data_IF_474750616823
#
_entry.id   IF_474750616823
#
_cell.length_a   1.000
_cell.length_b   1.000
_cell.length_c   1.000
_cell.angle_alpha   90.00
_cell.angle_beta   90.00
_cell.angle_gamma   90.00
#
_symmetry.space_group_name_H-M   'P 1'
#
loop_
_entity.id
_entity.type
_entity.pdbx_description
1 polymer ?
#
# COMPACT_ATOMS: atom_id res chain seq x y z
N UNK A 1 1.14 -1.92 17.71
CA UNK A 1 0.70 -2.38 16.11
C UNK A 1 1.58 -3.56 15.77
N UNK A 2 1.16 -5.14 15.20
CA UNK A 2 1.72 -5.74 14.90
C UNK A 2 2.40 -5.99 13.62
N UNK A 3 3.73 -6.71 13.57
CA UNK A 3 4.80 -6.55 12.28
C UNK A 3 3.81 -6.14 10.87
N UNK A 4 2.91 -7.64 10.41
CA UNK A 4 1.64 -7.38 9.78
C UNK A 4 1.05 -6.09 9.49
N UNK A 5 0.43 -4.76 9.85
CA UNK A 5 0.33 -4.12 9.41
C UNK A 5 1.36 -2.95 9.38
N UNK A 6 2.42 -3.05 9.83
CA UNK A 6 3.91 -2.21 9.33
C UNK A 6 3.93 -2.60 7.70
N UNK A 7 4.13 -4.07 7.63
CA UNK A 7 4.79 -4.38 6.25
C UNK A 7 3.53 -4.14 5.15
N UNK A 8 2.53 -4.34 5.55
CA UNK A 8 0.99 -3.83 4.93
C UNK A 8 1.35 -2.32 4.09
N UNK A 9 1.55 -1.51 5.12
CA UNK A 9 1.30 0.05 4.97
C UNK A 9 2.44 1.00 4.31
N UNK A 10 3.69 -0.41 4.21
CA UNK A 10 4.93 0.30 3.70
C UNK A 10 4.68 0.93 1.78
N UNK A 11 4.58 0.41 1.12
CA UNK A 11 3.76 0.89 -0.40
C UNK A 11 3.44 2.23 -0.37
N UNK A 12 2.50 2.14 0.23
CA UNK A 12 1.79 3.53 0.75
C UNK A 12 2.05 3.88 1.17
N UNK A 13 3.16 4.23 1.99
CA UNK A 13 3.91 5.15 2.43
C UNK A 13 5.50 5.58 1.35
N UNK A 14 5.70 4.55 0.46
CA UNK A 14 6.93 5.07 -0.12
C UNK A 14 6.29 6.12 -1.76
N UNK A 15 4.78 5.36 -1.76
CA UNK A 15 4.35 6.32 -2.55
C UNK A 15 3.95 7.95 -2.41
N UNK A 16 3.59 7.38 -1.22
CA UNK A 16 2.86 8.84 -0.33
C UNK A 16 4.13 10.15 0.00
N UNK A 17 5.29 9.44 0.10
CA UNK A 17 6.61 10.37 0.22
C UNK A 17 6.77 10.85 -1.23
N UNK A 18 7.18 10.16 -2.05
CA UNK A 18 6.98 10.41 -3.73
C UNK A 18 6.38 11.12 -4.08
N UNK A 19 5.18 11.64 -4.08
CA UNK A 19 3.88 12.09 -4.24
C UNK A 19 4.48 13.39 -3.43
N UNK A 20 5.30 13.98 -2.75
CA UNK A 20 5.39 14.89 -1.86
C UNK A 20 3.80 15.58 -1.33
N UNK A 21 3.02 14.46 -0.97
CA UNK A 21 1.66 15.33 -0.20
C UNK A 21 1.80 15.65 0.94
N UNK A 22 1.40 17.14 0.91
CA UNK A 22 2.16 18.19 2.14
C UNK A 22 1.32 18.03 3.11
N UNK A 23 -0.08 17.53 2.74
CA UNK A 23 -1.90 17.25 3.91
C UNK A 23 -1.17 15.99 4.18
N UNK A 24 -1.53 16.12 5.88
CA UNK A 24 -1.66 14.52 6.69
C UNK A 24 -2.94 13.59 6.10
N UNK A 25 -3.93 14.42 5.73
CA UNK A 25 -5.12 13.74 4.85
C UNK A 25 -5.22 13.02 4.11
N UNK A 26 -3.95 13.92 2.99
CA UNK A 26 -3.99 13.36 1.59
C UNK A 26 -3.03 12.18 1.38
N UNK A 27 -2.14 12.25 2.63
CA UNK A 27 -1.09 11.16 3.03
C UNK A 27 -1.51 9.59 3.17
N UNK A 28 -3.00 9.74 4.32
CA UNK A 28 -3.28 8.56 5.00
C UNK A 28 -4.35 8.38 3.54
N UNK A 29 -4.60 8.64 2.78
CA UNK A 29 -5.47 8.24 1.49
C UNK A 29 -5.45 7.80 0.64
N UNK A 30 -4.13 8.27 0.06
CA UNK A 30 -2.76 7.42 -0.97
C UNK A 30 -2.11 6.43 0.20
N UNK A 31 -2.28 6.43 1.12
CA UNK A 31 -1.26 5.10 1.48
C UNK A 31 -2.44 4.04 1.49
N UNK A 32 -3.89 4.53 1.57
CA UNK A 32 -4.48 3.67 1.45
C UNK A 32 -4.95 3.21 0.39
N UNK A 33 -5.06 3.75 -0.74
CA UNK A 33 -5.27 3.80 -2.12
C UNK A 33 -4.61 2.74 -2.72
N UNK A 34 -3.23 2.84 -2.26
CA UNK A 34 -1.97 2.14 -2.89
C UNK A 34 -1.66 0.81 -2.15
N UNK A 35 -1.91 0.78 -1.00
CA UNK A 35 -2.61 -0.04 -0.58
C UNK A 35 -3.57 -1.19 -0.97
N UNK A 36 -4.36 -0.89 -1.41
CA UNK A 36 -5.75 -1.85 -1.47
C UNK A 36 -4.92 -2.13 -3.24
N UNK A 37 -4.42 -1.60 -3.85
CA UNK A 37 -3.66 -1.86 -5.17
C UNK A 37 -3.19 -2.89 -5.27
N UNK A 38 -1.97 -1.93 -4.37
CA UNK A 38 -0.75 -3.06 -4.47
C UNK A 38 -1.01 -4.91 -3.77
N UNK A 39 -1.97 -5.03 -2.74
CA UNK A 39 -1.96 -6.04 -2.20
C UNK A 39 -3.20 -6.95 -2.99
N UNK A 40 -4.18 -6.05 -3.43
CA UNK A 40 -4.94 -7.01 -4.91
C UNK A 40 -3.87 -7.37 -5.93
N UNK A 41 -3.30 -6.83 -6.67
CA UNK A 41 -2.44 -7.37 -7.37
C UNK A 41 -1.65 -7.95 -6.97
N UNK A 42 -1.01 -8.32 -5.95
CA UNK A 42 -0.39 -9.20 -5.17
C UNK A 42 -0.84 -10.73 -5.39
N UNK A 43 -2.02 -10.81 -4.21
CA UNK A 43 -3.14 -11.70 -4.40
C UNK A 43 -3.36 -12.42 -5.81
N UNK A 44 -4.14 -11.32 -6.76
CA UNK A 44 -3.93 -11.83 -8.19
C UNK A 44 -2.74 -12.91 -8.86
N UNK A 45 -1.59 -12.05 -8.30
CA UNK A 45 -0.12 -12.90 -8.64
C UNK A 45 0.13 -14.10 -7.69
N UNK A 46 -0.20 -13.97 -7.04
CA UNK A 46 -0.16 -15.47 -6.24
C UNK A 46 -0.96 -16.09 -6.93
N UNK A 47 -2.30 -16.11 -6.63
CA UNK A 47 -3.45 -17.18 -7.77
C UNK A 47 -3.02 -17.13 -8.69
N UNK A 48 -2.31 -16.26 -10.00
CA UNK A 48 -1.41 -16.78 -11.17
C UNK A 48 -0.44 -17.68 -11.20
N UNK A 49 0.34 -17.68 -10.36
CA UNK A 49 1.41 -18.95 -9.77
C UNK A 49 1.11 -19.93 -9.12
N UNK A 50 -0.06 -19.88 -8.34
CA UNK A 50 -0.39 -21.00 -8.08
C UNK A 50 -0.77 -21.65 -8.76
N UNK A 51 -1.98 -21.32 -9.66
CA UNK A 51 -2.82 -22.03 -10.55
C UNK A 51 -1.69 -22.52 -12.20
#
# INVERSE_FOLDING_TARGET
MTALTKAFLLPGEIVSDLLGAGASDDRMMIRTLVNMLVWNLVVVLIVVMVY
#
